data_IF_147820913509
#
_entry.id   IF_147820913509
#
_cell.length_a   1.000
_cell.length_b   1.000
_cell.length_c   1.000
_cell.angle_alpha   90.00
_cell.angle_beta   90.00
_cell.angle_gamma   90.00
#
_symmetry.space_group_name_H-M   'P 1'
#
loop_
_entity.id
_entity.type
_entity.pdbx_description
1 polymer ?
2 polymer ?
3 non-polymer ?
4 non-polymer ?
5 non-polymer ?
6 non-polymer ?
7 non-polymer ?
8 water ?
#
# COMPACT_ATOMS: atom_id res chain seq x y z
N UNK A 1 14.26 -21.57 18.38
CA UNK A 1 13.52 -20.34 17.99
C UNK A 1 12.40 -20.69 17.03
N UNK A 2 11.32 -19.96 17.22
CA UNK A 2 10.13 -20.08 16.37
C UNK A 2 9.67 -18.73 15.89
N UNK A 3 9.14 -18.79 14.67
CA UNK A 3 8.87 -17.58 13.88
C UNK A 3 7.73 -16.75 14.42
N UNK A 4 6.89 -17.40 15.20
CA UNK A 4 5.65 -16.79 15.70
C UNK A 4 5.95 -15.90 16.88
N UNK A 5 7.10 -16.18 17.46
CA UNK A 5 7.60 -15.46 18.62
C UNK A 5 8.79 -14.59 18.26
N UNK A 6 8.53 -13.30 18.38
CA UNK A 6 9.57 -12.28 18.25
C UNK A 6 10.15 -12.30 16.86
N UNK A 7 9.35 -12.87 15.98
CA UNK A 7 9.67 -12.96 14.53
C UNK A 7 10.85 -13.89 14.31
N UNK A 8 11.07 -14.69 15.33
CA UNK A 8 12.09 -15.74 15.28
C UNK A 8 13.48 -15.15 15.36
N UNK A 9 13.46 -13.87 15.67
CA UNK A 9 14.67 -13.05 15.83
C UNK A 9 15.12 -12.44 14.53
N UNK A 10 14.40 -12.79 13.48
CA UNK A 10 14.67 -12.29 12.10
C UNK A 10 14.32 -10.82 11.93
N UNK A 11 15.10 -10.14 11.12
CA UNK A 11 14.84 -8.72 10.80
C UNK A 11 13.63 -8.61 9.87
N UNK A 12 13.57 -9.56 8.95
CA UNK A 12 12.52 -9.64 7.89
C UNK A 12 11.74 -10.94 7.99
N UNK A 13 11.96 -11.82 7.03
CA UNK A 13 11.11 -13.03 6.89
C UNK A 13 11.71 -14.23 7.62
N UNK A 14 10.83 -15.14 8.00
CA UNK A 14 11.18 -16.30 8.86
C UNK A 14 10.44 -17.55 8.45
N UNK A 15 11.20 -18.61 8.39
CA UNK A 15 10.69 -19.98 8.14
C UNK A 15 11.14 -20.95 9.21
N UNK A 16 10.15 -21.65 9.72
CA UNK A 16 10.35 -22.81 10.62
C UNK A 16 10.67 -24.04 9.81
N UNK A 17 11.58 -24.80 10.37
CA UNK A 17 12.01 -26.08 9.79
C UNK A 17 11.94 -27.21 10.79
N UNK A 18 11.99 -28.39 10.20
CA UNK A 18 11.87 -29.65 10.95
C UNK A 18 12.99 -29.80 11.94
N UNK A 19 12.57 -29.61 13.17
CA UNK A 19 13.44 -29.63 14.33
C UNK A 19 13.39 -28.30 15.03
N UNK A 20 14.47 -28.06 15.76
CA UNK A 20 14.67 -26.80 16.47
C UNK A 20 15.38 -25.87 15.53
N UNK A 21 14.93 -25.96 14.28
CA UNK A 21 15.50 -25.18 13.15
C UNK A 21 14.64 -24.06 12.61
N UNK A 22 15.35 -22.99 12.31
CA UNK A 22 14.78 -21.75 11.76
C UNK A 22 15.71 -21.11 10.74
N UNK A 23 15.12 -20.59 9.69
CA UNK A 23 15.86 -19.81 8.69
C UNK A 23 15.19 -18.48 8.46
N UNK A 24 16.01 -17.44 8.54
CA UNK A 24 15.62 -16.07 8.18
C UNK A 24 15.91 -15.83 6.72
N UNK A 25 15.11 -14.97 6.14
CA UNK A 25 15.29 -14.55 4.76
C UNK A 25 15.06 -13.05 4.61
N UNK A 26 15.50 -12.57 3.47
CA UNK A 26 15.39 -11.13 3.14
C UNK A 26 14.70 -10.92 1.80
N UNK A 27 14.06 -9.77 1.70
CA UNK A 27 13.36 -9.33 0.48
C UNK A 27 14.40 -9.13 -0.61
N UNK A 28 13.95 -9.23 -1.85
CA UNK A 28 14.78 -8.85 -2.99
C UNK A 28 15.36 -7.47 -2.73
N UNK A 29 16.62 -7.32 -3.07
CA UNK A 29 17.37 -6.08 -2.90
C UNK A 29 18.08 -5.96 -1.57
N UNK A 30 18.01 -7.08 -0.85
CA UNK A 30 18.71 -7.26 0.45
C UNK A 30 19.38 -8.62 0.49
N UNK A 31 20.41 -8.66 1.33
CA UNK A 31 21.11 -9.93 1.64
C UNK A 31 21.21 -10.14 3.15
N UNK A 32 21.22 -11.40 3.51
CA UNK A 32 21.32 -11.85 4.92
C UNK A 32 22.77 -11.85 5.38
N UNK A 33 22.98 -11.27 6.55
CA UNK A 33 24.32 -11.23 7.18
C UNK A 33 24.62 -12.56 7.86
N UNK A 34 25.87 -12.66 8.27
CA UNK A 34 26.40 -13.90 8.88
C UNK A 34 25.82 -14.21 10.23
N UNK A 35 25.17 -13.21 10.82
CA UNK A 35 24.43 -13.40 12.08
C UNK A 35 23.17 -14.23 11.89
N UNK A 36 22.81 -14.37 10.63
CA UNK A 36 21.68 -15.18 10.22
C UNK A 36 20.31 -14.57 10.43
N UNK A 37 20.33 -13.30 10.81
CA UNK A 37 19.08 -12.57 11.11
C UNK A 37 18.88 -11.23 10.44
N UNK A 38 19.99 -10.54 10.25
CA UNK A 38 20.03 -9.14 9.73
C UNK A 38 20.07 -9.11 8.21
N UNK A 39 19.43 -8.07 7.69
CA UNK A 39 19.34 -7.80 6.25
C UNK A 39 19.96 -6.47 5.92
N UNK A 40 20.79 -6.50 4.91
CA UNK A 40 21.50 -5.30 4.41
C UNK A 40 21.18 -5.06 2.92
N UNK A 41 20.92 -3.78 2.55
CA UNK A 41 20.65 -3.52 1.13
C UNK A 41 21.81 -3.87 0.22
N UNK A 42 21.42 -4.32 -0.97
CA UNK A 42 22.36 -4.70 -2.04
C UNK A 42 22.24 -3.84 -3.28
N UNK A 43 21.24 -2.98 -3.22
CA UNK A 43 20.93 -2.02 -4.31
C UNK A 43 20.75 -0.62 -3.76
N UNK A 44 20.64 0.33 -4.68
CA UNK A 44 20.63 1.76 -4.34
C UNK A 44 19.32 2.16 -3.67
N UNK A 45 18.27 1.56 -4.18
CA UNK A 45 16.89 1.91 -3.79
C UNK A 45 16.08 0.68 -3.38
N UNK A 46 16.48 0.05 -2.25
CA UNK A 46 15.72 -1.08 -1.74
C UNK A 46 14.34 -0.68 -1.27
N UNK A 47 13.41 -1.63 -1.35
CA UNK A 47 12.03 -1.34 -0.94
C UNK A 47 11.97 -0.96 0.52
N UNK A 48 11.07 -0.05 0.81
CA UNK A 48 10.68 0.25 2.18
C UNK A 48 11.64 1.10 2.99
N UNK A 49 12.60 1.65 2.27
CA UNK A 49 13.54 2.64 2.83
C UNK A 49 13.39 3.99 2.13
N UNK A 50 13.57 5.04 2.91
CA UNK A 50 13.34 6.42 2.47
C UNK A 50 14.68 7.13 2.25
N UNK A 51 15.11 7.30 0.99
CA UNK A 51 16.47 7.77 0.71
C UNK A 51 16.90 9.03 1.43
N UNK A 52 16.00 10.00 1.52
CA UNK A 52 16.41 11.33 2.04
C UNK A 52 16.66 11.25 3.52
N UNK A 53 16.11 10.20 4.11
CA UNK A 53 16.24 9.95 5.56
C UNK A 53 17.42 9.04 5.87
N UNK A 54 17.68 8.14 4.95
CA UNK A 54 18.81 7.19 5.09
C UNK A 54 20.10 7.96 4.96
N UNK A 55 20.02 8.97 4.11
CA UNK A 55 21.14 9.88 3.83
C UNK A 55 21.35 10.83 4.98
N UNK A 56 20.22 11.19 5.56
CA UNK A 56 20.15 12.22 6.62
C UNK A 56 20.91 11.75 7.84
N UNK A 57 21.10 10.45 7.88
CA UNK A 57 21.73 9.75 9.02
C UNK A 57 22.98 8.98 8.68
N UNK A 58 23.31 9.04 7.41
CA UNK A 58 24.51 8.38 6.86
C UNK A 58 25.76 9.17 7.25
N UNK B 1 -7.09 13.22 3.50
CA UNK B 1 -6.64 12.96 4.88
C UNK B 1 -7.11 14.12 5.75
N UNK B 2 -7.82 13.72 6.78
CA UNK B 2 -8.31 14.62 7.84
C UNK B 2 -7.44 14.49 9.08
N UNK B 3 -6.93 15.63 9.49
CA UNK B 3 -6.22 15.78 10.77
C UNK B 3 -4.80 15.31 10.78
N UNK B 4 -4.27 15.21 9.58
CA UNK B 4 -2.84 14.86 9.36
C UNK B 4 -1.94 16.05 9.21
N UNK B 5 -0.83 15.79 8.55
CA UNK B 5 0.13 16.83 8.19
C UNK B 5 0.71 16.57 6.82
N UNK B 6 1.37 17.58 6.32
CA UNK B 6 2.05 17.44 5.03
C UNK B 6 3.17 16.41 5.17
N UNK B 7 3.16 15.46 4.25
CA UNK B 7 4.26 14.50 4.16
C UNK B 7 5.45 15.25 3.51
N UNK B 8 6.58 15.43 4.23
CA UNK B 8 7.65 16.16 3.59
C UNK B 8 8.06 15.50 2.29
N UNK B 9 8.33 16.34 1.31
CA UNK B 9 8.63 15.85 -0.04
C UNK B 9 9.69 14.77 0.02
N UNK B 10 9.31 13.61 -0.50
CA UNK B 10 10.23 12.47 -0.64
C UNK B 10 10.13 11.48 0.48
N UNK B 11 9.36 11.81 1.49
CA UNK B 11 9.20 10.91 2.67
C UNK B 11 8.10 9.87 2.53
N UNK B 12 7.38 9.98 1.44
CA UNK B 12 6.35 9.01 1.07
C UNK B 12 6.57 8.55 -0.39
N UNK B 13 7.74 7.96 -0.68
CA UNK B 13 8.17 7.85 -2.08
C UNK B 13 7.48 6.77 -2.90
N UNK B 14 6.71 5.98 -2.20
CA UNK B 14 5.89 4.88 -2.78
C UNK B 14 4.47 5.33 -3.16
N UNK B 15 4.11 6.52 -2.75
CA UNK B 15 2.76 7.05 -3.03
C UNK B 15 2.55 7.27 -4.52
N UNK B 16 1.42 6.79 -5.00
CA UNK B 16 0.96 6.99 -6.39
C UNK B 16 -0.32 7.84 -6.44
N UNK B 17 -0.38 8.68 -7.46
CA UNK B 17 -1.58 9.45 -7.81
C UNK B 17 -2.12 8.90 -9.12
N UNK B 18 -3.38 8.51 -9.08
CA UNK B 18 -4.09 8.05 -10.27
C UNK B 18 -5.02 9.14 -10.80
N UNK B 19 -4.89 9.33 -12.10
CA UNK B 19 -5.65 10.36 -12.87
C UNK B 19 -6.46 9.72 -13.97
N UNK B 20 -7.63 10.28 -14.18
CA UNK B 20 -8.47 9.95 -15.35
C UNK B 20 -8.83 11.25 -16.07
N UNK B 21 -8.37 11.34 -17.30
CA UNK B 21 -8.55 12.55 -18.12
C UNK B 21 -8.01 13.78 -17.40
N UNK B 22 -6.96 13.52 -16.65
CA UNK B 22 -6.19 14.54 -15.96
C UNK B 22 -6.68 14.91 -14.57
N UNK B 23 -7.82 14.34 -14.26
CA UNK B 23 -8.52 14.53 -12.98
C UNK B 23 -8.18 13.48 -11.94
N UNK B 24 -8.05 13.95 -10.72
CA UNK B 24 -7.74 13.06 -9.57
C UNK B 24 -8.80 12.00 -9.41
N UNK B 25 -8.35 10.75 -9.35
CA UNK B 25 -9.24 9.57 -9.17
C UNK B 25 -9.09 8.93 -7.79
N UNK B 26 -7.84 8.60 -7.50
CA UNK B 26 -7.49 7.76 -6.33
C UNK B 26 -6.01 7.78 -6.11
N UNK B 27 -5.64 7.14 -5.03
CA UNK B 27 -4.23 6.86 -4.75
C UNK B 27 -3.88 5.45 -5.12
N UNK B 28 -2.61 5.17 -4.89
CA UNK B 28 -2.01 3.83 -5.05
C UNK B 28 -0.67 3.70 -4.35
N UNK B 29 -0.15 2.49 -4.40
CA UNK B 29 1.15 2.16 -3.78
C UNK B 29 2.05 1.43 -4.77
N UNK B 30 3.23 1.97 -4.97
CA UNK B 30 4.26 1.31 -5.81
C UNK B 30 4.86 0.17 -5.00
N UNK B 31 4.85 -1.04 -5.58
CA UNK B 31 5.51 -2.22 -4.92
C UNK B 31 6.68 -2.81 -5.68
N UNK B 32 6.80 -2.39 -6.93
CA UNK B 32 8.05 -2.52 -7.71
C UNK B 32 7.93 -1.68 -8.97
N UNK B 33 8.90 -1.79 -9.86
CA UNK B 33 9.03 -0.73 -10.89
C UNK B 33 7.89 -0.69 -11.88
N UNK B 34 7.14 -1.78 -12.00
CA UNK B 34 5.97 -1.81 -12.94
C UNK B 34 4.62 -2.10 -12.31
N UNK B 35 4.62 -2.28 -11.00
CA UNK B 35 3.41 -2.71 -10.27
C UNK B 35 2.98 -1.77 -9.17
N UNK B 36 1.70 -1.43 -9.25
CA UNK B 36 0.98 -0.57 -8.28
C UNK B 36 -0.24 -1.28 -7.71
N UNK B 37 -0.39 -1.19 -6.41
CA UNK B 37 -1.59 -1.70 -5.71
C UNK B 37 -2.52 -0.54 -5.41
N UNK B 38 -3.80 -0.73 -5.71
CA UNK B 38 -4.83 0.31 -5.43
C UNK B 38 -6.10 -0.39 -4.94
N UNK B 39 -7.23 0.30 -5.00
CA UNK B 39 -8.54 -0.23 -4.57
C UNK B 39 -9.43 -0.48 -5.77
N UNK B 40 -10.08 -1.63 -5.76
CA UNK B 40 -10.95 -2.02 -6.88
C UNK B 40 -12.01 -0.98 -7.21
N UNK B 41 -12.55 -0.39 -6.16
CA UNK B 41 -13.75 0.46 -6.33
C UNK B 41 -13.43 1.72 -7.12
N UNK B 42 -12.15 1.98 -7.22
CA UNK B 42 -11.66 3.18 -7.91
C UNK B 42 -12.02 3.15 -9.39
N UNK B 43 -12.32 1.95 -9.84
CA UNK B 43 -12.47 1.67 -11.28
C UNK B 43 -13.90 1.34 -11.67
N UNK B 44 -14.78 1.58 -10.73
CA UNK B 44 -16.21 1.21 -10.87
C UNK B 44 -16.86 1.94 -12.05
N UNK B 45 -16.38 3.14 -12.31
CA UNK B 45 -17.10 4.07 -13.20
C UNK B 45 -16.34 4.42 -14.45
N UNK B 46 -15.24 3.71 -14.61
CA UNK B 46 -14.33 3.95 -15.74
C UNK B 46 -14.95 3.51 -17.05
N UNK B 47 -14.93 4.44 -17.98
CA UNK B 47 -15.56 4.25 -19.28
C UNK B 47 -14.53 3.87 -20.32
N UNK B 48 -13.52 4.71 -20.36
CA UNK B 48 -12.38 4.54 -21.28
C UNK B 48 -11.06 4.28 -20.56
N UNK B 49 -10.68 3.03 -20.59
CA UNK B 49 -9.56 2.53 -19.78
C UNK B 49 -8.23 3.17 -20.17
N UNK B 50 -8.24 3.78 -21.34
CA UNK B 50 -7.02 4.30 -21.95
C UNK B 50 -6.63 5.69 -21.47
N UNK B 51 -7.47 6.23 -20.63
CA UNK B 51 -7.30 7.59 -20.11
C UNK B 51 -6.79 7.60 -18.70
N UNK B 52 -6.39 6.42 -18.28
CA UNK B 52 -5.85 6.19 -16.92
C UNK B 52 -4.34 6.35 -16.87
N UNK B 53 -3.91 7.23 -15.99
CA UNK B 53 -2.50 7.57 -15.76
C UNK B 53 -2.13 7.44 -14.29
N UNK B 54 -0.94 6.87 -14.07
CA UNK B 54 -0.29 6.80 -12.76
C UNK B 54 0.90 7.74 -12.69
N UNK B 55 0.97 8.50 -11.60
CA UNK B 55 2.06 9.45 -11.36
C UNK B 55 2.79 9.10 -10.07
N UNK B 56 4.08 8.95 -10.24
CA UNK B 56 5.04 8.70 -9.15
C UNK B 56 5.86 9.96 -8.93
N UNK B 57 6.33 10.11 -7.71
CA UNK B 57 7.20 11.24 -7.31
C UNK B 57 6.48 12.57 -7.20
N UNK B 58 5.18 12.48 -7.11
CA UNK B 58 4.33 13.68 -6.96
C UNK B 58 4.36 14.14 -5.51
N UNK B 59 4.14 15.44 -5.37
CA UNK B 59 4.09 16.07 -4.04
C UNK B 59 3.10 17.21 -3.98
N UNK B 60 3.46 18.29 -4.65
CA UNK B 60 2.60 19.51 -4.77
C UNK B 60 1.97 19.59 -6.14
N UNK B 61 0.66 19.43 -6.16
CA UNK B 61 -0.10 19.30 -7.40
C UNK B 61 -0.15 20.59 -8.21
N UNK B 62 0.29 21.65 -7.58
CA UNK B 62 0.19 23.02 -8.18
C UNK B 62 1.37 23.32 -9.07
N UNK B 63 2.38 22.48 -8.95
CA UNK B 63 3.62 22.73 -9.68
C UNK B 63 4.24 21.48 -10.27
N UNK B 64 5.17 21.75 -11.13
CA UNK B 64 6.03 20.73 -11.74
C UNK B 64 7.44 21.02 -11.35
N UNK B 65 8.08 20.03 -10.72
CA UNK B 65 9.44 20.21 -10.21
C UNK B 65 10.46 19.27 -10.80
N UNK B 66 9.96 18.38 -11.64
CA UNK B 66 10.80 17.48 -12.42
C UNK B 66 11.06 16.10 -11.83
N UNK B 67 10.56 15.90 -10.64
CA UNK B 67 10.71 14.59 -9.95
C UNK B 67 9.56 13.64 -10.28
N UNK B 68 8.54 14.19 -10.90
CA UNK B 68 7.33 13.42 -11.25
C UNK B 68 7.62 12.51 -12.43
N UNK B 69 7.01 11.34 -12.40
CA UNK B 69 7.05 10.37 -13.51
C UNK B 69 5.67 9.81 -13.75
N UNK B 70 5.18 10.04 -14.95
CA UNK B 70 3.85 9.58 -15.38
C UNK B 70 3.95 8.37 -16.29
N UNK B 71 3.04 7.45 -16.07
CA UNK B 71 2.92 6.23 -16.88
C UNK B 71 1.48 5.88 -17.19
N UNK B 72 1.32 5.32 -18.37
CA UNK B 72 0.04 4.72 -18.75
C UNK B 72 -0.10 3.39 -18.03
N UNK B 73 -1.35 3.07 -17.80
CA UNK B 73 -1.72 1.82 -17.13
C UNK B 73 -2.15 0.80 -18.15
N UNK B 74 -1.40 -0.29 -18.19
CA UNK B 74 -1.54 -1.39 -19.18
C UNK B 74 -2.56 -2.43 -18.78
N UNK B 75 -2.66 -2.63 -17.49
CA UNK B 75 -3.58 -3.66 -16.94
C UNK B 75 -4.10 -3.22 -15.58
N UNK B 76 -5.38 -3.46 -15.38
CA UNK B 76 -6.05 -3.31 -14.07
C UNK B 76 -6.65 -4.65 -13.74
N UNK B 77 -6.10 -5.27 -12.70
CA UNK B 77 -6.51 -6.62 -12.27
C UNK B 77 -7.26 -6.57 -10.97
N UNK B 78 -8.46 -7.14 -11.02
CA UNK B 78 -9.40 -7.12 -9.90
C UNK B 78 -9.82 -8.57 -9.52
N UNK B 79 -9.98 -8.85 -8.22
CA UNK B 79 -10.38 -10.22 -7.87
C UNK B 79 -11.80 -10.53 -8.27
N UNK B 80 -12.00 -11.78 -8.62
CA UNK B 80 -13.31 -12.25 -9.11
C UNK B 80 -14.40 -12.02 -8.09
N UNK B 81 -13.97 -11.96 -6.85
CA UNK B 81 -14.89 -11.91 -5.70
C UNK B 81 -15.38 -10.51 -5.35
N UNK B 82 -14.75 -9.54 -6.00
CA UNK B 82 -15.15 -8.11 -5.84
C UNK B 82 -16.42 -7.84 -6.65
N UNK B 83 -17.36 -7.22 -5.96
CA UNK B 83 -18.63 -6.79 -6.56
C UNK B 83 -18.69 -5.26 -6.61
N UNK B 84 -18.80 -4.68 -7.81
CA UNK B 84 -18.83 -3.23 -7.86
C UNK B 84 -19.84 -2.61 -6.95
N UNK B 85 -19.38 -1.54 -6.36
CA UNK B 85 -20.20 -0.66 -5.52
C UNK B 85 -20.24 -1.11 -4.09
N UNK B 86 -19.42 -2.11 -3.83
CA UNK B 86 -19.25 -2.64 -2.46
C UNK B 86 -17.85 -2.55 -1.93
N UNK B 87 -17.67 -3.15 -0.76
CA UNK B 87 -16.46 -2.94 0.07
C UNK B 87 -15.53 -4.14 0.16
N UNK B 88 -16.11 -5.33 0.09
CA UNK B 88 -15.34 -6.56 0.28
C UNK B 88 -14.44 -6.80 -0.94
N UNK B 89 -13.24 -7.24 -0.64
CA UNK B 89 -12.22 -7.57 -1.66
C UNK B 89 -11.82 -6.34 -2.49
N UNK B 90 -11.67 -5.23 -1.77
CA UNK B 90 -11.41 -3.93 -2.40
C UNK B 90 -9.92 -3.71 -2.67
N UNK B 91 -9.48 -4.38 -3.71
CA UNK B 91 -8.07 -4.38 -4.11
C UNK B 91 -7.92 -4.52 -5.62
N UNK B 92 -6.92 -3.83 -6.13
CA UNK B 92 -6.56 -3.88 -7.57
C UNK B 92 -5.07 -3.86 -7.73
N UNK B 93 -4.61 -4.63 -8.71
CA UNK B 93 -3.19 -4.65 -9.11
C UNK B 93 -3.07 -4.07 -10.51
N UNK B 94 -2.28 -3.01 -10.62
CA UNK B 94 -2.06 -2.26 -11.86
C UNK B 94 -0.67 -2.49 -12.40
N UNK B 95 -0.64 -2.84 -13.69
CA UNK B 95 0.60 -2.97 -14.44
C UNK B 95 0.83 -1.71 -15.25
N UNK B 96 1.99 -1.10 -15.06
CA UNK B 96 2.38 0.11 -15.80
C UNK B 96 2.91 -0.29 -17.19
N UNK B 97 2.70 0.60 -18.13
CA UNK B 97 3.10 0.35 -19.54
C UNK B 97 4.61 0.30 -19.72
N UNK B 98 5.26 1.04 -18.85
CA UNK B 98 6.72 1.16 -18.81
C UNK B 98 7.15 1.30 -17.35
N UNK B 99 8.28 0.70 -16.95
CA UNK B 99 8.70 0.87 -15.56
C UNK B 99 8.98 2.31 -15.20
N UNK B 100 8.72 2.65 -13.95
CA UNK B 100 9.25 3.89 -13.39
C UNK B 100 10.73 3.66 -13.10
N UNK B 101 11.46 4.77 -13.02
CA UNK B 101 12.89 4.80 -12.66
C UNK B 101 13.00 5.14 -11.18
N UNK B 102 13.62 4.26 -10.41
CA UNK B 102 13.80 4.51 -8.99
C UNK B 102 14.78 5.63 -8.80
N UNK B 103 14.40 6.50 -7.88
CA UNK B 103 15.15 7.73 -7.53
C UNK B 103 14.94 8.05 -6.05
N UNK B 104 15.53 9.16 -5.61
CA UNK B 104 15.35 9.55 -4.20
C UNK B 104 13.87 9.78 -3.89
N UNK B 105 13.13 10.04 -4.96
CA UNK B 105 11.71 10.45 -4.85
C UNK B 105 10.69 9.41 -5.29
N UNK B 106 11.22 8.30 -5.76
CA UNK B 106 10.39 7.18 -6.27
C UNK B 106 11.03 5.85 -5.85
N UNK B 107 10.36 5.22 -4.91
CA UNK B 107 10.84 3.97 -4.25
C UNK B 107 9.64 3.07 -3.92
N UNK B 108 9.75 1.74 -4.16
CA UNK B 108 8.64 0.86 -3.83
C UNK B 108 8.55 0.59 -2.34
N UNK B 109 7.33 0.36 -1.90
CA UNK B 109 7.05 -0.16 -0.55
C UNK B 109 7.17 -1.68 -0.62
N UNK B 110 7.71 -2.29 0.41
CA UNK B 110 7.83 -3.76 0.40
C UNK B 110 6.49 -4.46 0.59
N UNK B 111 6.22 -5.38 -0.31
CA UNK B 111 5.08 -6.29 -0.17
C UNK B 111 5.55 -7.46 0.69
N UNK B 112 5.03 -7.60 1.92
CA UNK B 112 5.60 -8.62 2.79
C UNK B 112 5.11 -10.01 2.50
N UNK B 113 5.85 -11.00 3.02
CA UNK B 113 5.35 -12.38 3.09
C UNK B 113 4.15 -12.43 4.00
N UNK B 114 3.25 -13.35 3.67
CA UNK B 114 1.98 -13.47 4.40
C UNK B 114 2.20 -13.78 5.86
N UNK B 115 3.08 -14.74 6.10
CA UNK B 115 3.34 -15.18 7.48
C UNK B 115 3.86 -14.05 8.35
N UNK B 116 4.80 -13.33 7.79
CA UNK B 116 5.41 -12.18 8.46
C UNK B 116 4.35 -11.12 8.76
N UNK B 117 3.51 -10.91 7.77
CA UNK B 117 2.48 -9.87 7.88
C UNK B 117 1.48 -10.20 8.97
N UNK B 118 1.17 -11.49 9.05
CA UNK B 118 0.11 -12.02 9.92
C UNK B 118 0.58 -12.14 11.36
N UNK B 119 1.82 -12.59 11.48
CA UNK B 119 2.43 -12.94 12.78
C UNK B 119 3.07 -11.76 13.47
N UNK B 120 3.52 -10.81 12.67
CA UNK B 120 4.32 -9.69 13.17
C UNK B 120 3.74 -8.32 12.88
N UNK B 121 3.51 -8.06 11.60
CA UNK B 121 3.13 -6.70 11.18
C UNK B 121 1.77 -6.32 11.74
N UNK B 122 0.95 -7.34 11.89
CA UNK B 122 -0.47 -7.15 12.26
C UNK B 122 -0.61 -6.65 13.68
N UNK B 123 0.52 -6.70 14.37
CA UNK B 123 0.59 -6.38 15.82
C UNK B 123 1.36 -5.11 16.11
N UNK B 124 1.82 -4.48 15.06
CA UNK B 124 2.40 -3.14 15.16
C UNK B 124 1.22 -2.18 15.24
N UNK B 125 1.20 -1.38 16.30
CA UNK B 125 -0.01 -0.61 16.62
C UNK B 125 -0.32 0.43 15.57
N UNK B 126 0.69 1.26 15.34
CA UNK B 126 0.54 2.45 14.47
C UNK B 126 1.16 2.25 13.12
N UNK B 127 0.46 2.82 12.15
CA UNK B 127 0.85 2.82 10.73
C UNK B 127 0.43 4.12 10.06
N UNK B 128 1.08 4.40 8.94
CA UNK B 128 0.86 5.65 8.16
C UNK B 128 -0.04 5.44 6.97
N UNK B 129 -0.97 6.38 6.84
CA UNK B 129 -1.88 6.47 5.68
C UNK B 129 -1.71 7.84 5.05
N UNK B 130 -1.74 7.86 3.72
CA UNK B 130 -1.42 9.06 2.94
C UNK B 130 -2.27 9.24 1.70
N UNK B 131 -2.34 10.50 1.30
CA UNK B 131 -3.05 10.90 0.07
C UNK B 131 -3.34 12.37 -0.08
N UNK B 132 -3.92 12.65 -1.24
CA UNK B 132 -4.33 14.00 -1.66
C UNK B 132 -5.82 14.19 -1.58
N UNK B 133 -6.43 13.36 -0.75
CA UNK B 133 -7.89 13.40 -0.52
C UNK B 133 -8.37 14.63 0.23
N UNK B 134 -9.66 14.62 0.48
CA UNK B 134 -10.34 15.71 1.23
C UNK B 134 -9.72 15.89 2.60
N UNK B 135 -9.56 17.15 2.93
CA UNK B 135 -8.93 17.61 4.19
C UNK B 135 -9.94 17.66 5.31
N UNK B 136 -11.18 17.60 4.87
CA UNK B 136 -12.39 17.64 5.75
C UNK B 136 -13.54 16.93 5.08
N UNK B 137 -14.43 16.41 5.89
CA UNK B 137 -15.71 15.92 5.36
C UNK B 137 -16.39 17.09 4.65
N UNK B 138 -16.76 16.82 3.43
CA UNK B 138 -17.44 17.81 2.56
C UNK B 138 -16.55 19.01 2.25
N UNK B 139 -15.27 18.75 2.28
CA UNK B 139 -14.24 19.76 2.04
C UNK B 139 -13.41 19.53 0.79
N UNK B 140 -12.61 20.54 0.49
CA UNK B 140 -11.66 20.53 -0.65
C UNK B 140 -10.53 19.54 -0.42
N UNK B 141 -10.04 19.01 -1.54
CA UNK B 141 -8.88 18.10 -1.53
C UNK B 141 -7.59 18.87 -1.34
N UNK B 142 -6.58 18.11 -0.97
CA UNK B 142 -5.26 18.66 -0.67
C UNK B 142 -4.42 18.87 -1.90
N UNK B 143 -3.65 19.95 -1.87
CA UNK B 143 -2.68 20.28 -2.94
C UNK B 143 -1.31 19.66 -2.71
N UNK B 144 -0.99 19.48 -1.45
CA UNK B 144 0.24 18.78 -1.03
C UNK B 144 -0.10 17.44 -0.41
N UNK B 145 0.76 16.46 -0.64
CA UNK B 145 0.53 15.12 -0.07
C UNK B 145 0.52 15.19 1.44
N UNK B 146 -0.50 14.56 1.99
CA UNK B 146 -0.74 14.47 3.44
C UNK B 146 -0.56 13.06 3.97
N UNK B 147 -0.18 13.01 5.24
CA UNK B 147 0.07 11.76 5.95
C UNK B 147 -0.47 11.81 7.37
N UNK B 148 -0.88 10.65 7.83
CA UNK B 148 -1.55 10.46 9.13
C UNK B 148 -1.18 9.12 9.77
N UNK B 149 -0.84 9.19 11.05
CA UNK B 149 -0.54 8.00 11.86
C UNK B 149 -1.82 7.53 12.51
N UNK B 150 -2.18 6.29 12.22
CA UNK B 150 -3.42 5.66 12.73
C UNK B 150 -3.16 4.34 13.46
N UNK B 151 -3.90 4.08 14.54
CA UNK B 151 -3.76 2.80 15.23
C UNK B 151 -4.76 1.80 14.73
N UNK B 152 -4.29 0.57 14.72
CA UNK B 152 -5.04 -0.59 14.24
C UNK B 152 -5.75 -1.26 15.39
N UNK B 153 -6.96 -1.65 15.06
CA UNK B 153 -7.87 -2.35 15.97
C UNK B 153 -8.11 -3.78 15.53
N UNK B 154 -8.15 -4.66 16.52
CA UNK B 154 -8.67 -6.01 16.31
C UNK B 154 -10.14 -5.88 16.00
N UNK B 155 -10.60 -6.73 15.12
CA UNK B 155 -11.94 -6.55 14.52
C UNK B 155 -13.04 -6.62 15.57
N UNK B 156 -12.78 -7.42 16.57
CA UNK B 156 -13.72 -7.61 17.69
C UNK B 156 -13.91 -6.28 18.40
N UNK B 157 -12.78 -5.62 18.57
CA UNK B 157 -12.69 -4.37 19.32
C UNK B 157 -13.28 -3.25 18.52
N UNK B 158 -13.14 -3.38 17.21
CA UNK B 158 -13.62 -2.35 16.28
C UNK B 158 -15.12 -2.28 16.39
N UNK B 159 -15.68 -3.46 16.45
CA UNK B 159 -17.14 -3.63 16.42
C UNK B 159 -17.75 -3.13 17.70
N UNK B 160 -17.00 -3.36 18.75
CA UNK B 160 -17.42 -3.02 20.11
C UNK B 160 -17.43 -1.52 20.30
N UNK B 161 -16.41 -0.92 19.73
CA UNK B 161 -16.07 0.49 19.97
C UNK B 161 -16.81 1.41 19.03
N UNK B 162 -17.48 0.77 18.10
CA UNK B 162 -18.21 1.46 17.02
C UNK B 162 -19.65 1.73 17.43
N UNK B 163 -20.08 2.92 17.02
CA UNK B 163 -21.45 3.38 17.29
C UNK B 163 -21.76 4.76 16.70
N UNK B 168 -24.56 -0.22 8.12
CA UNK B 168 -23.11 -0.31 7.97
C UNK B 168 -22.70 -1.67 7.41
N UNK B 169 -21.77 -1.66 6.45
CA UNK B 169 -21.26 -2.93 5.96
C UNK B 169 -20.55 -3.65 7.09
N UNK B 170 -20.49 -4.95 6.94
CA UNK B 170 -19.75 -5.80 7.88
C UNK B 170 -18.28 -5.55 7.70
N UNK B 171 -17.58 -5.88 8.77
CA UNK B 171 -16.13 -5.99 8.75
C UNK B 171 -15.79 -7.45 8.61
N UNK B 172 -15.30 -7.77 7.42
CA UNK B 172 -14.95 -9.13 7.06
C UNK B 172 -13.48 -9.37 7.32
N UNK B 173 -13.12 -10.61 7.07
CA UNK B 173 -11.78 -11.12 7.34
C UNK B 173 -10.80 -10.53 6.34
N UNK B 174 -11.38 -9.82 5.40
CA UNK B 174 -10.63 -9.24 4.25
C UNK B 174 -10.41 -7.77 4.45
N UNK B 175 -10.77 -7.35 5.64
CA UNK B 175 -10.68 -5.95 6.11
C UNK B 175 -10.08 -5.86 7.50
N UNK B 176 -9.69 -4.62 7.80
CA UNK B 176 -9.41 -4.19 9.17
C UNK B 176 -9.72 -2.71 9.40
N UNK B 177 -9.91 -2.43 10.67
CA UNK B 177 -10.18 -1.06 11.15
C UNK B 177 -8.94 -0.41 11.69
N UNK B 178 -8.87 0.87 11.41
CA UNK B 178 -7.82 1.74 11.96
C UNK B 178 -8.25 3.20 11.99
N UNK B 179 -7.76 3.86 13.02
CA UNK B 179 -8.03 5.30 13.22
C UNK B 179 -8.61 5.65 14.57
N UNK B 180 -9.55 6.57 14.48
CA UNK B 180 -10.14 7.25 15.65
C UNK B 180 -11.62 7.46 15.47
N UNK B 181 -12.29 7.41 16.61
CA UNK B 181 -13.76 7.42 16.67
C UNK B 181 -14.32 8.77 17.06
N UNK B 182 -13.41 9.72 17.20
CA UNK B 182 -13.75 11.06 17.77
C UNK B 182 -13.90 12.13 16.71
N UNK B 183 -13.78 11.66 15.49
CA UNK B 183 -14.07 12.47 14.29
C UNK B 183 -13.02 13.50 13.94
N UNK B 184 -11.83 13.26 14.45
CA UNK B 184 -10.72 14.22 14.31
C UNK B 184 -9.73 13.87 13.22
N UNK B 185 -9.67 12.58 12.95
CA UNK B 185 -8.59 12.00 12.12
C UNK B 185 -9.02 10.77 11.35
N UNK B 186 -8.82 10.84 10.05
CA UNK B 186 -9.25 9.76 9.14
C UNK B 186 -8.68 9.95 7.74
N UNK B 187 -8.77 8.87 6.97
CA UNK B 187 -8.67 9.00 5.52
C UNK B 187 -10.06 9.32 4.99
N UNK B 188 -10.07 9.79 3.76
CA UNK B 188 -11.27 10.42 3.19
C UNK B 188 -11.34 10.22 1.68
N UNK B 189 -12.44 10.67 1.12
CA UNK B 189 -12.61 10.57 -0.33
C UNK B 189 -11.45 11.27 -1.00
N UNK B 190 -10.91 10.57 -1.97
CA UNK B 190 -9.77 11.03 -2.73
C UNK B 190 -8.51 10.29 -2.35
N UNK B 191 -8.59 9.66 -1.19
CA UNK B 191 -7.44 8.89 -0.62
C UNK B 191 -7.51 7.42 -0.94
N UNK B 192 -8.68 6.96 -1.34
CA UNK B 192 -8.87 5.52 -1.59
C UNK B 192 -7.80 5.01 -2.51
N UNK B 193 -7.35 3.81 -2.22
CA UNK B 193 -6.32 3.13 -2.99
C UNK B 193 -4.92 3.32 -2.48
N UNK B 194 -4.78 4.30 -1.61
CA UNK B 194 -3.50 4.67 -1.04
C UNK B 194 -3.00 3.68 0.00
N UNK B 195 -1.75 3.86 0.42
CA UNK B 195 -1.12 2.95 1.34
C UNK B 195 -1.43 3.18 2.78
N UNK B 196 -1.54 2.06 3.44
CA UNK B 196 -1.43 1.91 4.92
C UNK B 196 -0.14 1.12 5.11
N UNK B 197 0.87 1.86 5.55
CA UNK B 197 2.29 1.41 5.63
C UNK B 197 2.74 1.24 7.06
N UNK B 198 3.40 0.13 7.29
CA UNK B 198 3.81 -0.29 8.64
C UNK B 198 5.31 -0.51 8.75
N UNK B 199 5.87 0.09 9.77
CA UNK B 199 7.32 0.04 10.03
C UNK B 199 7.68 -1.11 10.95
N UNK B 200 8.72 -1.82 10.56
CA UNK B 200 9.31 -2.87 11.41
C UNK B 200 10.80 -3.00 11.18
N UNK B 201 11.50 -2.76 12.26
CA UNK B 201 12.95 -2.88 12.31
C UNK B 201 13.65 -2.25 11.11
N UNK B 202 13.23 -1.03 10.84
CA UNK B 202 13.93 -0.12 9.94
C UNK B 202 13.49 -0.09 8.49
N UNK B 203 12.45 -0.87 8.26
CA UNK B 203 11.84 -1.00 6.92
C UNK B 203 10.33 -0.92 6.98
N UNK B 204 9.77 -0.37 5.90
CA UNK B 204 8.31 -0.16 5.74
C UNK B 204 7.69 -1.18 4.77
N UNK B 205 6.51 -1.62 5.15
CA UNK B 205 5.74 -2.67 4.47
C UNK B 205 4.29 -2.28 4.23
N UNK B 206 3.74 -2.81 3.15
CA UNK B 206 2.31 -2.62 2.80
C UNK B 206 1.43 -3.59 3.56
N UNK B 207 0.59 -3.01 4.42
CA UNK B 207 -0.37 -3.78 5.24
C UNK B 207 -1.84 -3.52 4.93
N UNK B 208 -2.12 -2.36 4.37
CA UNK B 208 -3.51 -2.01 4.04
C UNK B 208 -3.63 -1.09 2.85
N UNK B 209 -4.84 -1.07 2.34
CA UNK B 209 -5.26 -0.16 1.28
C UNK B 209 -6.46 0.63 1.75
N UNK B 210 -6.39 1.94 1.60
CA UNK B 210 -7.54 2.82 1.95
C UNK B 210 -8.73 2.39 1.09
N UNK B 211 -9.77 1.96 1.76
CA UNK B 211 -10.96 1.46 1.07
C UNK B 211 -12.05 2.53 1.08
N UNK B 212 -13.22 2.16 1.52
CA UNK B 212 -14.31 3.14 1.67
C UNK B 212 -15.44 2.65 2.51
N UNK B 213 -16.35 3.59 2.70
CA UNK B 213 -17.47 3.45 3.61
C UNK B 213 -18.07 4.79 3.96
N UNK B 214 -18.60 4.80 5.17
CA UNK B 214 -19.56 5.82 5.67
C UNK B 214 -18.97 7.05 6.26
N UNK B 215 -18.90 8.05 5.41
CA UNK B 215 -18.45 9.38 5.77
C UNK B 215 -16.97 9.37 6.02
N UNK B 216 -16.40 10.54 6.23
CA UNK B 216 -15.02 10.55 6.60
C UNK B 216 -14.93 11.36 7.86
N UNK B 217 -14.22 10.78 8.80
CA UNK B 217 -14.04 11.31 10.16
C UNK B 217 -15.38 11.47 10.88
N UNK B 218 -16.21 10.48 10.64
CA UNK B 218 -17.52 10.39 11.30
C UNK B 218 -17.39 9.86 12.71
N UNK B 219 -17.90 10.65 13.62
CA UNK B 219 -17.89 10.29 15.05
C UNK B 219 -18.57 8.94 15.19
N UNK B 220 -17.89 8.10 15.95
CA UNK B 220 -18.38 6.78 16.34
C UNK B 220 -17.93 5.69 15.41
N UNK B 221 -17.17 6.12 14.43
CA UNK B 221 -16.66 5.21 13.38
C UNK B 221 -15.18 5.33 13.09
N UNK B 222 -14.67 4.18 12.67
CA UNK B 222 -13.26 4.01 12.25
C UNK B 222 -13.14 3.83 10.76
N UNK B 223 -11.94 4.11 10.29
CA UNK B 223 -11.55 3.87 8.90
C UNK B 223 -11.45 2.39 8.65
N UNK B 224 -11.83 2.04 7.44
CA UNK B 224 -11.77 0.65 6.93
C UNK B 224 -10.77 0.49 5.81
N UNK B 225 -9.95 -0.53 6.00
CA UNK B 225 -8.80 -0.84 5.13
C UNK B 225 -8.83 -2.27 4.66
N UNK B 226 -8.47 -2.45 3.40
CA UNK B 226 -8.31 -3.79 2.84
C UNK B 226 -7.09 -4.45 3.45
N UNK B 227 -7.31 -5.67 3.93
CA UNK B 227 -6.30 -6.47 4.65
C UNK B 227 -5.40 -7.19 3.64
N UNK B 228 -4.31 -6.53 3.33
CA UNK B 228 -3.43 -6.93 2.22
C UNK B 228 -2.87 -8.34 2.38
N UNK B 229 -2.75 -8.76 3.62
CA UNK B 229 -2.13 -10.07 3.94
C UNK B 229 -2.89 -11.22 3.31
N UNK B 230 -4.17 -11.00 3.06
CA UNK B 230 -5.06 -12.03 2.52
C UNK B 230 -4.83 -12.23 1.04
N UNK B 231 -4.07 -11.30 0.49
CA UNK B 231 -3.90 -11.19 -1.00
C UNK B 231 -2.49 -11.39 -1.51
N UNK B 232 -1.58 -11.71 -0.61
CA UNK B 232 -0.15 -11.74 -1.00
C UNK B 232 0.12 -12.72 -2.11
N UNK B 233 -0.40 -13.90 -1.88
CA UNK B 233 -0.20 -15.03 -2.80
C UNK B 233 -0.87 -14.76 -4.14
N UNK B 234 -2.01 -14.11 -4.07
CA UNK B 234 -2.78 -13.73 -5.28
C UNK B 234 -1.99 -12.73 -6.10
N UNK B 235 -1.44 -11.76 -5.40
CA UNK B 235 -0.64 -10.69 -6.05
C UNK B 235 0.61 -11.24 -6.65
N UNK B 236 1.26 -12.11 -5.89
CA UNK B 236 2.56 -12.65 -6.32
C UNK B 236 2.43 -13.48 -7.59
N UNK B 237 1.34 -14.21 -7.66
CA UNK B 237 1.09 -15.07 -8.81
C UNK B 237 0.86 -14.21 -10.05
N UNK B 238 0.09 -13.15 -9.84
CA UNK B 238 -0.24 -12.27 -10.96
C UNK B 238 1.00 -11.57 -11.50
N UNK B 239 1.92 -11.24 -10.60
CA UNK B 239 3.14 -10.49 -10.98
C UNK B 239 4.09 -11.34 -11.82
N UNK B 240 3.83 -12.63 -11.77
CA UNK B 240 4.65 -13.64 -12.49
C UNK B 240 4.03 -14.01 -13.84
N UNK B 241 2.87 -13.45 -14.08
CA UNK B 241 2.06 -13.77 -15.28
C UNK B 241 2.28 -12.79 -16.41
N UNK B 242 2.06 -13.28 -17.62
CA UNK B 242 2.12 -12.43 -18.81
C UNK B 242 0.88 -11.55 -18.94
N UNK B 243 1.05 -10.32 -19.45
CA UNK B 243 -0.08 -9.44 -19.75
C UNK B 243 -0.99 -10.04 -20.78
N UNK B 244 -2.24 -9.62 -20.67
CA UNK B 244 -3.32 -10.02 -21.58
C UNK B 244 -3.95 -8.82 -22.26
N UNK B 245 -4.41 -9.00 -23.52
CA UNK B 245 -5.04 -7.87 -24.16
C UNK B 245 -6.27 -7.47 -23.43
N UNK B 246 -6.46 -6.17 -23.46
CA UNK B 246 -7.59 -5.51 -22.79
C UNK B 246 -7.25 -5.20 -21.35
N UNK B 247 -7.43 -3.93 -21.02
CA UNK B 247 -6.91 -3.38 -19.76
C UNK B 247 -7.44 -4.10 -18.54
N UNK B 248 -8.76 -4.19 -18.45
CA UNK B 248 -9.39 -4.84 -17.29
C UNK B 248 -9.29 -6.35 -17.38
N UNK B 249 -8.82 -6.91 -16.28
CA UNK B 249 -8.75 -8.36 -16.07
C UNK B 249 -9.31 -8.72 -14.71
N UNK B 250 -10.30 -9.60 -14.71
CA UNK B 250 -10.83 -10.20 -13.50
C UNK B 250 -10.15 -11.54 -13.35
N UNK B 251 -9.50 -11.70 -12.22
CA UNK B 251 -8.69 -12.88 -11.91
C UNK B 251 -9.27 -13.65 -10.73
N UNK B 252 -9.33 -14.99 -10.83
CA UNK B 252 -9.91 -15.76 -9.74
C UNK B 252 -9.23 -15.51 -8.42
N UNK B 253 -10.08 -15.41 -7.41
CA UNK B 253 -9.64 -15.35 -6.03
C UNK B 253 -10.42 -16.39 -5.24
N UNK B 254 -9.73 -17.19 -4.42
CA UNK B 254 -8.31 -17.16 -4.12
C UNK B 254 -7.42 -17.53 -5.30
X LIG C 1 13.58 4.84 6.33
X LIG C 1 14.55 4.54 5.36
X LIG C 1 13.46 3.70 7.33
X LIG C 1 12.79 2.61 6.74
X LIG C 1 12.72 4.22 8.54
X LIG C 1 12.13 5.44 8.20
X LIG D 1 18.09 -14.57 2.09
X LIG D 1 16.79 -14.19 1.68
X LIG D 1 19.14 -13.72 1.37
X LIG D 1 18.87 -13.60 -0.02
X LIG D 1 20.49 -14.39 1.59
X LIG D 1 21.50 -13.43 1.46
X LIG E 1 4.41 18.48 -8.51
X LIG F 1 0.85 -16.95 -17.50
X LIG G 1 -9.32 -2.16 -23.29
X LIG H 1 -8.29 -9.41 13.94
X LIG H 1 -6.95 -9.58 13.41
X LIG H 1 -9.13 -10.51 13.48
X LIG H 1 -8.24 -9.39 15.40
X LIG H 1 -8.87 -8.14 13.49
X LIG I 1 -15.25 7.21 -4.26
X LIG I 1 -14.70 7.40 -0.68
X LIG I 1 -16.44 7.91 -2.54
X LIG I 1 -15.38 7.71 0.47
X LIG I 1 -13.27 7.01 1.02
X LIG I 1 -14.55 7.60 2.97
X LIG I 1 -13.64 7.08 -6.07
X LIG I 1 -15.56 5.81 -7.65
X LIG I 1 -14.30 6.07 -8.16
X LIG I 1 -15.19 7.46 -2.07
X LIG I 1 -14.47 7.04 -3.17
X LIG I 1 -16.47 7.77 -3.84
X LIG I 1 -13.44 6.98 -0.34
X LIG I 1 -14.47 7.48 1.59
X LIG I 1 -14.91 6.84 -5.56
X LIG I 1 -13.23 6.53 -3.19
X LIG I 1 -13.52 7.28 3.73
X LIG I 1 -12.20 6.70 1.87
X LIG I 1 -12.38 6.85 3.23
X LIG I 1 -15.86 6.20 -6.34
X LIG I 1 -13.34 6.71 -7.36
#
# INVERSE_FOLDING_TARGET
LICVNENGGCEQYCSDHTGTKRSCRCHEGYSLLADGVSCTPTVEYPCGKIPILEKRNASKPQGR
IVGGKVCPKGECPWQVLLLVNGAQLCGGTLINTIWVVSAAHCFDKIKNWRNLIAVLGEHDLSEHDGDEQSRRVAQVIIPSTYVPGTTNHDIALLRLHQPVVLTDHVVPLCLPERTFSERTLAFVRFSLVSGWGQLLDRGATALELMVLNVPRLMTQDCLQQSRKVGDSPNITEYMFCAGYSDGSKDSCKGDSGGPHATHYRGTWYLTGIVSWGQGCATVGHFGVYTRVSQYIEWLQKLMRSEPRPGVLLRAPFP
GOL C1 O1 C2 O2 C3 O3
GOL C1 O1 C2 O2 C3 O3
CA CA
CL CL
CL CL
SO4 S O1 O2 O3 O4
9RP N3 C4 C7 C8 C10 C15 C17 C20 C21 C1 C2 N5 N6 C9 C11 O12 N13 C14 C16 C18 C19
#
